data_IF_508542040036
#
_entry.id   IF_508542040036
#
_cell.length_a   1.000
_cell.length_b   1.000
_cell.length_c   1.000
_cell.angle_alpha   90.00
_cell.angle_beta   90.00
_cell.angle_gamma   90.00
#
_symmetry.space_group_name_H-M   'P 1'
#
loop_
_entity.id
_entity.type
_entity.pdbx_description
1 polymer ?
#
# COMPACT_ATOMS: atom_id res chain seq x y z
N UNK A 1 -20.51 2.11 -18.87
CA UNK A 1 -19.27 1.65 -18.51
C UNK A 1 -18.39 2.98 -17.70
N UNK A 2 -18.35 3.88 -18.79
CA UNK A 2 -17.70 4.90 -18.41
C UNK A 2 -18.06 5.66 -16.98
N UNK A 3 -19.60 5.76 -16.82
CA UNK A 3 -19.67 6.28 -15.68
C UNK A 3 -19.59 5.36 -14.22
N UNK A 4 -19.83 3.35 -14.53
CA UNK A 4 -18.97 3.08 -13.60
C UNK A 4 -18.00 3.28 -13.13
N UNK A 5 -16.69 3.00 -14.19
CA UNK A 5 -15.45 3.73 -14.00
C UNK A 5 -15.13 4.74 -12.98
N UNK A 6 -15.55 5.55 -13.46
CA UNK A 6 -15.71 7.24 -12.71
C UNK A 6 -16.13 7.05 -11.16
N UNK A 7 -17.52 5.97 -11.14
CA UNK A 7 -17.78 6.06 -9.68
C UNK A 7 -16.36 4.97 -8.95
N UNK A 8 -16.21 4.12 -9.42
CA UNK A 8 -15.34 3.46 -9.01
C UNK A 8 -13.94 3.98 -8.69
N UNK A 9 -13.18 5.19 -9.34
CA UNK A 9 -12.10 5.93 -9.23
C UNK A 9 -12.44 6.85 -8.22
N UNK A 10 -13.45 7.35 -8.36
CA UNK A 10 -14.31 8.18 -7.55
C UNK A 10 -14.37 7.86 -5.71
N UNK A 11 -14.69 6.42 -5.89
CA UNK A 11 -14.41 5.54 -4.19
C UNK A 11 -12.89 5.48 -3.94
N UNK A 12 -12.36 4.84 -4.63
CA UNK A 12 -10.83 4.64 -4.59
C UNK A 12 -9.89 5.84 -4.08
N UNK A 13 -10.52 6.89 -4.50
CA UNK A 13 -9.64 8.10 -4.96
C UNK A 13 -8.92 8.50 -3.07
N UNK A 14 -9.94 8.40 -2.20
CA UNK A 14 -9.62 8.73 -0.88
C UNK A 14 -9.02 7.85 -0.07
N UNK A 15 -9.13 6.81 -0.18
CA UNK A 15 -9.03 5.42 0.38
C UNK A 15 -7.24 5.12 -0.07
N UNK A 16 -7.19 4.90 -1.67
CA UNK A 16 -5.38 4.92 -2.55
C UNK A 16 -5.27 6.24 -1.93
N UNK A 17 -4.82 7.33 -2.30
CA UNK A 17 -3.99 8.54 -1.86
C UNK A 17 -4.02 9.04 -0.88
N UNK A 18 -4.48 8.77 0.14
CA UNK A 18 -4.59 9.43 1.65
C UNK A 18 -3.27 8.45 2.25
N UNK A 19 -2.62 8.84 3.27
CA UNK A 19 -1.37 8.57 4.17
C UNK A 19 -1.43 7.38 4.80
N UNK A 20 -1.25 6.72 4.09
CA UNK A 20 -1.37 4.90 4.76
C UNK A 20 -0.54 4.71 4.70
N UNK A 21 0.33 2.83 5.59
CA UNK A 21 1.33 2.27 5.93
C UNK A 21 2.40 2.08 4.72
N UNK A 22 1.50 1.22 3.46
CA UNK A 22 1.80 1.35 2.32
C UNK A 22 2.21 2.86 1.62
N UNK A 23 2.04 3.49 1.34
CA UNK A 23 1.82 4.79 0.86
C UNK A 23 3.22 5.52 1.56
N UNK A 24 3.31 5.27 2.68
CA UNK A 24 4.51 5.86 3.80
C UNK A 24 5.93 5.68 3.12
N UNK A 25 5.55 4.02 3.60
CA UNK A 25 7.05 3.17 2.83
C UNK A 25 7.35 3.55 1.57
N UNK A 26 6.28 3.50 0.97
CA UNK A 26 7.20 3.94 -0.39
C UNK A 26 7.71 5.69 -1.09
N UNK A 27 7.05 6.07 -0.30
CA UNK A 27 7.27 8.07 0.33
C UNK A 27 8.99 8.24 1.14
N UNK A 28 8.80 6.91 1.61
CA UNK A 28 10.19 6.71 2.79
C UNK A 28 11.44 6.20 1.68
N UNK A 29 10.81 5.24 0.79
CA UNK A 29 12.22 4.47 0.10
C UNK A 29 12.29 5.56 -1.21
N UNK A 30 11.40 6.22 -1.55
CA UNK A 30 11.36 7.40 -2.58
C UNK A 30 12.83 8.58 -1.92
N UNK A 31 12.35 8.66 -0.95
CA UNK A 31 13.28 9.51 -0.21
C UNK A 31 14.32 9.13 -0.51
N UNK A 32 15.11 8.05 0.05
CA UNK A 32 15.98 6.90 0.57
C UNK A 32 17.15 6.96 -0.55
N UNK A 33 16.58 6.14 -1.59
CA UNK A 33 16.64 5.42 -2.75
C UNK A 33 16.61 6.08 -4.36
N UNK A 34 15.41 6.96 -4.50
CA UNK A 34 14.64 7.52 -5.76
C UNK A 34 14.13 7.00 -6.09
N UNK A 35 13.25 6.86 -7.37
CA UNK A 35 12.35 6.27 -8.27
C UNK A 35 12.51 4.78 -8.51
N UNK A 36 13.97 4.85 -9.59
CA UNK A 36 14.40 3.96 -10.10
C UNK A 36 14.21 2.90 -9.28
N UNK A 37 15.24 2.90 -8.57
CA UNK A 37 15.52 1.75 -7.45
C UNK A 37 14.22 1.81 -6.45
N UNK A 38 12.98 1.88 -6.48
CA UNK A 38 11.80 1.69 -6.09
C UNK A 38 10.96 0.64 -6.37
N UNK A 39 11.21 0.54 -8.00
CA UNK A 39 10.68 0.09 -9.24
C UNK A 39 10.53 -1.16 -8.69
N UNK A 40 11.62 -2.26 -8.05
CA UNK A 40 11.19 -3.45 -8.30
C UNK A 40 10.15 -4.00 -6.53
N UNK A 41 10.46 -2.50 -5.58
CA UNK A 41 9.01 -2.87 -4.80
C UNK A 41 7.88 -2.58 -5.41
N UNK A 42 8.20 -1.73 -6.26
CA UNK A 42 6.30 -1.19 -6.61
C UNK A 42 6.08 -2.24 -7.49
N UNK A 43 6.83 -3.37 -8.27
CA UNK A 43 6.33 -4.25 -9.45
C UNK A 43 6.03 -5.55 -8.52
N UNK A 44 6.06 -6.04 -7.04
CA UNK A 44 6.07 -7.07 -6.36
C UNK A 44 5.06 -6.71 -5.72
N UNK A 45 4.89 -5.13 -5.61
CA UNK A 45 3.67 -4.92 -4.39
C UNK A 45 2.65 -4.93 -5.41
N UNK A 46 2.59 -4.43 -6.50
CA UNK A 46 1.26 -4.43 -7.49
C UNK A 46 1.11 -6.08 -8.12
N UNK A 47 1.61 -6.77 -8.50
CA UNK A 47 1.50 -8.07 -8.46
C UNK A 47 0.62 -8.80 -7.52
N UNK A 48 1.41 -8.84 -6.66
CA UNK A 48 0.76 -9.07 -4.87
C UNK A 48 -0.71 -9.05 -4.70
N UNK A 49 -1.25 -7.28 -5.10
CA UNK A 49 -2.14 -6.42 -5.35
C UNK A 49 -3.00 -7.49 -6.12
N UNK A 50 -2.61 -7.38 -7.38
CA UNK A 50 -3.75 -7.75 -8.54
C UNK A 50 -3.96 -9.61 -8.38
N UNK A 51 -3.03 -10.19 -7.62
CA UNK A 51 -2.89 -11.60 -7.30
C UNK A 51 -3.87 -11.65 -6.05
N UNK A 52 -3.87 -11.20 -5.20
CA UNK A 52 -4.80 -11.10 -3.52
C UNK A 52 -6.14 -10.28 -4.40
N UNK A 53 -6.55 -9.32 -5.03
CA UNK A 53 -7.63 -8.36 -4.90
C UNK A 53 -8.49 -9.67 -5.68
N UNK A 54 -8.18 -10.55 -7.19
CA UNK A 54 -8.48 -11.13 -7.56
C UNK A 54 -9.28 -13.09 -6.87
N UNK A 55 -8.12 -13.29 -5.91
CA UNK A 55 -8.85 -14.36 -5.22
C UNK A 55 -10.05 -13.65 -4.24
N UNK A 56 -9.72 -12.37 -3.58
CA UNK A 56 -10.71 -12.16 -3.17
C UNK A 56 -12.21 -11.57 -3.73
N UNK A 57 -12.01 -11.24 -4.86
CA UNK A 57 -13.16 -10.95 -5.55
C UNK A 57 -13.73 -12.22 -6.70
N UNK A 58 -13.48 -13.12 -6.72
CA UNK A 58 -13.31 -14.80 -6.66
C UNK A 58 -14.66 -15.46 -5.63
N UNK A 59 -14.29 -15.12 -4.45
CA UNK A 59 -15.18 -15.22 -2.98
C UNK A 59 -14.50 -15.71 -2.22
N UNK A 60 -13.09 -15.76 -2.12
CA UNK A 60 -12.17 -16.09 -1.43
C UNK A 60 -11.95 -15.16 0.41
N UNK A 61 -12.76 -13.80 0.28
CA UNK A 61 -13.06 -13.25 0.83
C UNK A 61 -14.52 -13.44 1.93
N UNK A 62 -15.32 -14.41 1.43
CA UNK A 62 -16.34 -15.11 2.38
C UNK A 62 -15.66 -16.37 3.45
N UNK A 63 -15.00 -16.71 2.97
CA UNK A 63 -13.96 -17.70 4.06
C UNK A 63 -12.81 -16.45 4.80
N UNK A 64 -12.26 -15.96 4.35
CA UNK A 64 -11.47 -14.53 5.18
C UNK A 64 -12.58 -14.12 6.67
N UNK A 65 -14.17 -13.69 6.21
CA UNK A 65 -15.03 -13.10 7.20
C UNK A 65 -15.23 -14.07 8.23
N UNK A 66 -14.94 -15.61 8.22
CA UNK A 66 -15.54 -16.63 8.95
C UNK A 66 -14.13 -16.80 9.97
N UNK A 67 -13.19 -16.12 9.94
CA UNK A 67 -11.64 -16.32 10.07
C UNK A 67 -11.12 -15.05 10.81
N UNK A 68 -11.61 -14.53 11.92
CA UNK A 68 -11.44 -13.40 12.66
C UNK A 68 -10.05 -13.11 13.06
N UNK A 69 -9.50 -13.92 13.24
CA UNK A 69 -7.86 -14.59 13.78
C UNK A 69 -7.34 -14.29 12.64
N UNK A 70 -7.43 -14.49 11.24
CA UNK A 70 -6.25 -14.22 10.55
C UNK A 70 -6.29 -12.49 10.15
N UNK A 71 -7.16 -11.92 10.03
CA UNK A 71 -7.18 -10.28 10.12
C UNK A 71 -6.69 -9.44 11.60
N UNK A 72 -6.85 -10.48 12.10
CA UNK A 72 -5.97 -10.21 13.47
C UNK A 72 -4.38 -10.07 13.84
N UNK A 73 -4.10 -11.42 13.08
CA UNK A 73 -2.84 -11.89 12.72
C UNK A 73 -2.10 -11.11 11.90
N UNK A 74 -2.91 -10.86 10.77
CA UNK A 74 -2.39 -9.67 9.97
C UNK A 74 -2.40 -8.48 10.54
N UNK A 75 -3.11 -7.65 11.32
CA UNK A 75 -2.44 -6.73 12.31
C UNK A 75 -1.90 -6.57 12.60
N UNK A 76 -1.30 -7.50 13.56
CA UNK A 76 -0.31 -7.71 14.47
C UNK A 76 1.25 -7.62 13.68
N UNK A 77 1.29 -8.78 13.01
CA UNK A 77 2.29 -8.93 11.56
C UNK A 77 2.64 -7.71 10.61
N UNK A 78 1.49 -6.90 10.33
CA UNK A 78 1.64 -5.45 9.49
C UNK A 78 2.16 -4.54 10.16
N UNK A 79 1.46 -4.53 12.06
CA UNK A 79 2.36 -3.54 12.66
C UNK A 79 3.58 -3.41 13.31
N UNK A 80 4.06 -5.08 13.58
CA UNK A 80 5.72 -5.45 13.91
C UNK A 80 6.43 -5.30 12.50
N UNK A 81 6.24 -5.31 11.60
CA UNK A 81 6.56 -5.34 9.90
C UNK A 81 6.95 -3.51 9.94
N UNK A 82 6.22 -2.73 10.50
CA UNK A 82 6.20 -1.25 10.24
C UNK A 82 7.26 -0.99 11.20
N UNK A 83 6.82 -1.86 12.48
CA UNK A 83 7.69 -1.12 13.44
C UNK A 83 9.26 -1.11 13.12
N UNK A 84 9.63 -2.40 12.16
CA UNK A 84 10.63 -2.81 11.90
C UNK A 84 11.33 -2.03 10.97
N UNK A 85 10.36 -1.37 9.77
CA UNK A 85 10.37 -0.28 9.09
C UNK A 85 10.65 0.76 9.72
N UNK A 86 10.11 1.38 10.30
CA UNK A 86 10.37 2.50 11.42
C UNK A 86 11.95 2.91 11.98
N UNK A 87 12.18 1.92 12.54
CA UNK A 87 13.37 1.66 13.20
C UNK A 87 14.22 2.04 12.60
N UNK A 88 14.17 1.32 11.04
CA UNK A 88 15.53 1.09 9.97
C UNK A 88 15.57 2.68 9.70
N UNK A 89 14.29 3.89 9.26
CA UNK A 89 14.14 5.14 9.65
C UNK A 89 14.86 5.75 9.94
N UNK A 90 14.22 5.58 11.48
CA UNK A 90 14.86 5.93 12.53
C UNK A 90 16.68 5.92 12.97
N UNK A 91 16.74 5.16 12.54
CA UNK A 91 18.43 4.54 12.91
C UNK A 91 18.89 5.55 12.23
N UNK A 92 18.71 5.86 10.84
CA UNK A 92 19.60 6.77 9.69
C UNK A 92 19.08 8.17 9.42
N UNK A 93 18.15 8.48 11.01
CA UNK A 93 18.04 9.71 11.22
C UNK A 93 18.72 9.85 12.29
N UNK A 94 19.42 9.05 12.53
CA UNK A 94 20.31 9.67 14.00
C UNK A 94 22.11 9.44 13.84
N UNK A 95 22.06 9.40 12.18
CA UNK A 95 23.43 9.73 12.07
C UNK A 95 24.15 8.19 11.63
N UNK A 96 23.22 7.43 12.22
CA UNK A 96 24.08 6.01 11.81
C UNK A 96 24.21 5.70 9.96
N UNK A 97 25.63 6.32 9.60
CA UNK A 97 26.20 6.24 8.19
C UNK A 97 25.77 4.74 7.61
N UNK A 98 24.90 4.13 7.13
CA UNK A 98 25.22 4.25 5.50
C UNK A 98 25.91 3.06 5.02
N UNK A 99 26.00 1.91 5.75
CA UNK A 99 26.95 0.88 5.18
C UNK A 99 25.98 -0.70 5.28
N UNK A 100 25.13 -0.13 4.32
CA UNK A 100 24.03 -1.43 4.10
C UNK A 100 22.33 -1.63 3.61
N UNK A 101 22.17 -0.45 4.20
CA UNK A 101 20.53 0.19 3.66
C UNK A 101 20.67 -0.35 2.49
N UNK A 102 19.30 -1.37 1.82
CA UNK A 102 18.82 -1.65 0.69
C UNK A 102 17.75 -1.34 -0.02
N UNK A 103 17.34 -0.64 -1.35
CA UNK A 103 15.96 -0.73 -1.37
C UNK A 103 15.18 -1.73 -1.36
N UNK A 104 13.77 -1.49 -0.78
CA UNK A 104 13.01 -2.69 -1.17
C UNK A 104 13.21 -3.61 -2.44
N UNK A 105 13.27 -5.03 -2.39
CA UNK A 105 12.89 -5.82 -3.51
C UNK A 105 11.60 -6.53 -4.05
N UNK A 106 11.34 -7.05 -4.44
CA UNK A 106 10.28 -6.95 -5.20
C UNK A 106 9.41 -7.99 -4.34
N UNK A 107 10.30 -8.83 -3.39
CA UNK A 107 9.53 -9.68 -2.48
C UNK A 107 9.27 -8.47 -1.58
N UNK A 108 10.01 -7.89 -1.08
CA UNK A 108 9.39 -7.07 0.41
C UNK A 108 8.60 -5.67 -0.27
N UNK A 109 8.08 -5.34 -1.72
CA UNK A 109 7.09 -5.32 -2.27
C UNK A 109 5.67 -5.85 -1.67
N UNK A 110 5.77 -7.49 -2.53
CA UNK A 110 4.95 -8.16 -1.96
C UNK A 110 4.53 -8.51 -0.61
N UNK A 111 5.25 -8.45 0.37
CA UNK A 111 5.14 -8.52 2.07
C UNK A 111 4.78 -7.59 2.04
N UNK A 112 4.77 -6.17 1.89
CA UNK A 112 4.28 -5.10 2.29
C UNK A 112 3.17 -4.91 2.17
N UNK A 113 2.59 -5.78 0.85
CA UNK A 113 0.84 -5.73 0.65
C UNK A 113 0.40 -6.87 1.09
N UNK A 114 0.89 -7.82 1.55
CA UNK A 114 0.22 -9.10 2.22
C UNK A 114 -0.12 -8.72 3.54
N UNK A 115 1.11 -7.64 4.65
CA UNK A 115 0.75 -7.52 5.68
C UNK A 115 0.40 -6.51 6.14
N UNK A 116 -0.50 -5.73 5.15
CA UNK A 116 -1.06 -4.49 4.81
C UNK A 116 -2.59 -4.53 5.12
N UNK A 117 -3.30 -4.28 6.21
CA UNK A 117 -4.55 -4.94 6.36
C UNK A 117 -5.87 -3.95 5.78
N UNK A 118 -5.04 -2.63 5.50
CA UNK A 118 -5.73 -1.73 4.97
C UNK A 118 -6.51 -1.78 3.33
N UNK A 119 -4.90 -2.45 2.66
CA UNK A 119 -5.82 -3.20 1.18
C UNK A 119 -6.52 -4.28 1.60
N UNK A 120 -6.46 -4.90 2.19
CA UNK A 120 -7.51 -5.74 2.62
C UNK A 120 -9.18 -5.15 2.88
N UNK A 121 -8.98 -4.55 3.79
CA UNK A 121 -10.38 -3.81 3.83
C UNK A 121 -10.56 -2.79 2.82
N UNK A 122 -10.21 -2.10 1.83
CA UNK A 122 -10.43 -1.31 0.88
C UNK A 122 -10.92 -2.37 -0.66
N UNK A 123 -10.50 -3.63 -0.68
CA UNK A 123 -10.64 -4.59 -1.33
C UNK A 123 -12.17 -5.01 -1.23
N UNK A 124 -11.99 -5.66 0.61
CA UNK A 124 -13.15 -6.01 0.36
C UNK A 124 -14.64 -5.26 0.26
N UNK A 125 -14.45 -3.81 0.55
CA UNK A 125 -15.17 -2.64 0.68
C UNK A 125 -15.62 -2.08 -0.74
N UNK A 126 -14.77 -2.63 -1.54
CA UNK A 126 -14.74 -2.13 -3.00
C UNK A 126 -15.54 -3.38 -3.69
N UNK A 127 -15.20 -4.92 -3.26
CA UNK A 127 -15.97 -5.65 -4.56
C UNK A 127 -17.53 -5.50 -3.54
N UNK A 128 -17.65 -5.46 -2.47
CA UNK A 128 -19.11 -5.22 -1.93
C UNK A 128 -20.21 -4.12 -2.36
N UNK A 129 -19.26 -3.03 -2.69
CA UNK A 129 -20.08 -2.00 -3.06
C UNK A 129 -20.60 -2.09 -4.99
N UNK A 130 -19.08 -2.68 -5.98
CA UNK A 130 -19.07 -2.45 -7.30
C UNK A 130 -19.22 -4.03 -7.44
N UNK A 131 -18.82 -5.19 -7.46
CA UNK A 131 -19.60 -6.12 -7.78
C UNK A 131 -20.72 -6.40 -7.36
N UNK A 132 -21.73 -6.38 -8.48
CA UNK A 132 -23.50 -6.59 -8.57
C UNK A 132 -23.61 -8.22 -7.68
N UNK A 133 -24.49 -8.49 -6.89
CA UNK A 133 -24.77 -9.72 -6.94
C UNK A 133 -25.82 -9.91 -8.03
N UNK A 134 -26.35 -9.72 -8.93
CA UNK A 134 -27.41 -9.52 -9.75
C UNK A 134 -27.16 -8.07 -11.01
N UNK A 135 -27.37 -9.38 -12.78
CA UNK A 135 -27.06 -8.42 -13.73
C UNK A 135 -27.95 -6.84 -13.53
N UNK A 136 -28.07 -5.59 -12.83
CA UNK A 136 -29.24 -4.53 -12.86
C UNK A 136 -28.50 -3.96 -14.21
N UNK A 137 -28.50 -3.97 -15.52
CA UNK A 137 -28.37 -3.69 -16.88
C UNK A 137 -26.93 -3.53 -17.09
N UNK A 138 -27.24 -4.99 -18.20
CA UNK A 138 -26.35 -4.97 -19.46
C UNK A 138 -24.64 -4.73 -19.31
N UNK A 139 -24.21 -4.90 -18.08
CA UNK A 139 -22.73 -4.36 -17.44
C UNK A 139 -22.19 -5.98 -17.85
N UNK A 140 -20.46 -5.46 -17.26
CA UNK A 140 -20.07 -7.01 -16.96
C UNK A 140 -20.59 -7.65 -15.50
N UNK A 141 -20.32 -8.98 -15.89
CA UNK A 141 -20.63 -10.12 -14.34
C UNK A 141 -19.68 -10.81 -14.24
N UNK A 142 -19.56 -11.38 -12.77
CA UNK A 142 -19.07 -12.30 -12.63
C UNK A 142 -16.94 -12.43 -12.81
N UNK A 143 -16.62 -13.07 -13.56
CA UNK A 143 -15.73 -13.24 -13.77
C UNK A 143 -15.43 -11.97 -14.74
N UNK A 144 -15.80 -11.74 -15.52
CA UNK A 144 -15.48 -10.63 -16.14
C UNK A 144 -15.06 -8.99 -15.42
N UNK A 145 -16.65 -8.89 -14.25
CA UNK A 145 -16.26 -7.77 -13.54
C UNK A 145 -15.16 -7.48 -12.36
N UNK A 146 -14.83 -9.19 -11.94
CA UNK A 146 -13.69 -8.89 -10.82
C UNK A 146 -12.64 -9.11 -11.28
N UNK A 147 -12.19 -9.15 -13.01
CA UNK A 147 -10.74 -8.47 -13.33
C UNK A 147 -11.03 -7.44 -14.10
N UNK A 148 -11.84 -7.05 -14.57
CA UNK A 148 -12.43 -5.17 -14.85
C UNK A 148 -11.80 -4.53 -13.18
N UNK A 149 -12.66 -5.08 -12.19
CA UNK A 149 -12.26 -4.27 -10.57
C UNK A 149 -10.90 -4.61 -10.47
N UNK A 150 -10.47 -5.87 -10.08
CA UNK A 150 -8.71 -6.28 -10.17
C UNK A 150 -7.72 -5.39 -10.82
N UNK A 151 -7.98 -4.60 -12.20
CA UNK A 151 -7.31 -4.26 -12.91
C UNK A 151 -7.11 -2.53 -12.83
N UNK A 152 -8.48 -1.96 -12.59
CA UNK A 152 -8.54 -0.47 -12.41
C UNK A 152 -7.72 -0.67 -10.70
N UNK A 153 -8.45 -0.85 -9.70
CA UNK A 153 -8.06 -0.89 -8.67
C UNK A 153 -6.57 -0.93 -8.45
N UNK A 154 -5.89 -2.19 -9.28
CA UNK A 154 -4.41 -2.02 -9.38
C UNK A 154 -3.57 -0.75 -9.85
N UNK A 155 -4.51 -0.60 -10.85
CA UNK A 155 -3.67 0.74 -11.47
C UNK A 155 -4.04 2.04 -11.08
N UNK A 156 -4.94 2.10 -10.51
CA UNK A 156 -5.31 3.44 -9.59
C UNK A 156 -4.09 3.42 -8.24
N UNK A 157 -4.16 2.07 -7.59
CA UNK A 157 -3.03 2.21 -6.57
C UNK A 157 -1.52 2.42 -7.50
N UNK A 158 -1.47 2.10 -8.20
CA UNK A 158 0.09 2.37 -9.07
C UNK A 158 0.26 3.51 -9.04
N UNK A 159 -0.52 4.25 -9.31
CA UNK A 159 -0.94 5.48 -9.58
C UNK A 159 -0.57 6.70 -8.71
N UNK A 160 -1.10 5.88 -7.50
CA UNK A 160 -1.11 6.80 -5.99
C UNK A 160 0.07 6.44 -5.51
N UNK A 161 0.60 5.05 -5.55
CA UNK A 161 2.23 5.14 -4.67
C UNK A 161 3.19 5.48 -5.25
N UNK A 162 3.02 5.66 -6.79
CA UNK A 162 4.10 6.43 -7.60
C UNK A 162 4.05 8.02 -7.50
N UNK A 163 2.94 8.41 -7.15
CA UNK A 163 2.70 10.07 -6.54
C UNK A 163 3.68 10.23 -5.32
N UNK A 164 3.26 9.12 -4.44
CA UNK A 164 3.74 9.35 -2.97
C UNK A 164 5.56 8.86 -3.23
N UNK A 165 5.92 8.01 -3.67
CA UNK A 165 7.23 7.36 -4.06
C UNK A 165 8.20 8.69 -4.57
N UNK A 166 7.37 9.90 -5.93
CA UNK A 166 7.68 11.00 -6.48
C UNK A 166 8.38 12.20 -5.41
N UNK A 167 6.85 12.07 -4.67
CA UNK A 167 6.36 13.34 -3.44
C UNK A 167 7.76 13.14 -2.48
N UNK A 168 8.54 11.84 -1.95
CA UNK A 168 9.30 11.51 -1.34
C UNK A 168 10.67 11.93 -1.38
N UNK A 169 10.72 11.15 -2.86
CA UNK A 169 12.00 11.74 -3.97
C UNK A 169 12.18 13.22 -3.72
N UNK A 170 11.01 13.91 -3.95
CA UNK A 170 11.29 15.19 -3.88
C UNK A 170 11.58 16.25 -2.68
N UNK A 171 10.70 15.73 -1.78
CA UNK A 171 11.04 16.35 -0.46
C UNK A 171 12.41 16.06 0.00
N UNK A 172 13.07 15.14 -0.22
CA UNK A 172 14.68 14.58 -0.34
C UNK A 172 15.65 15.09 -0.83
N UNK A 173 15.38 16.11 -1.89
CA UNK A 173 15.95 16.52 -3.08
C UNK A 173 16.12 18.20 -2.65
N UNK A 174 14.63 18.19 -2.37
CA UNK A 174 14.67 19.89 -2.04
C UNK A 174 15.73 20.42 -0.14
N UNK A 175 15.82 19.33 0.36
CA UNK A 175 16.34 19.39 1.53
C UNK A 175 17.66 18.98 1.85
N UNK A 176 18.48 19.24 0.87
CA UNK A 176 19.77 18.89 0.43
C UNK A 176 21.21 19.01 1.78
N UNK A 177 20.58 18.81 2.96
CA UNK A 177 21.61 19.43 3.60
C UNK A 177 21.80 17.53 4.81
N UNK A 178 22.99 17.50 4.73
CA UNK A 178 22.67 15.74 5.90
C UNK A 178 22.08 15.97 7.39
N UNK A 179 21.93 17.40 7.59
CA UNK A 179 21.36 17.73 9.13
C UNK A 179 19.38 17.60 8.31
N UNK A 180 19.39 18.09 7.23
CA UNK A 180 17.83 17.84 7.00
C UNK A 180 17.24 16.80 6.37
N UNK A 181 18.24 15.66 5.57
CA UNK A 181 18.13 14.24 5.33
C UNK A 181 17.79 13.32 6.44
N UNK A 182 18.54 14.11 7.99
CA UNK A 182 18.22 13.46 8.65
C UNK A 182 17.32 13.32 9.44
N UNK A 183 16.57 14.79 9.43
CA UNK A 183 15.18 15.26 10.09
C UNK A 183 13.75 14.56 9.04
N UNK A 184 13.83 14.20 7.75
CA UNK A 184 13.26 13.64 6.55
C UNK A 184 13.28 12.24 7.36
N UNK A 185 14.31 11.10 6.98
CA UNK A 185 14.12 10.04 7.87
C UNK A 185 13.80 9.63 9.48
N UNK A 186 13.91 11.13 10.11
CA UNK A 186 13.26 10.62 11.12
C UNK A 186 11.73 10.83 11.01
N UNK A 187 11.19 12.14 10.67
CA UNK A 187 9.90 12.08 10.72
C UNK A 187 8.75 10.45 9.70
N UNK A 188 9.47 9.91 8.28
CA UNK A 188 9.12 9.08 8.20
C UNK A 188 8.77 7.73 9.09
N UNK A 189 10.34 7.29 9.85
CA UNK A 189 10.13 7.03 11.25
C UNK A 189 9.24 6.90 12.46
N UNK A 190 9.20 8.06 12.66
CA UNK A 190 7.76 9.05 13.51
C UNK A 190 6.51 8.39 12.56
N UNK A 191 6.57 8.86 11.32
CA UNK A 191 5.15 8.39 10.81
C UNK A 191 4.51 7.36 10.93
N UNK A 192 5.90 6.71 10.52
CA UNK A 192 5.50 4.81 9.97
C UNK A 192 5.38 4.08 11.57
N UNK A 193 5.58 4.45 13.02
CA UNK A 193 5.19 3.94 14.12
C UNK A 193 4.06 4.39 14.41
N UNK A 194 4.13 5.68 14.13
CA UNK A 194 2.32 6.06 15.01
C UNK A 194 0.95 5.50 13.46
N UNK A 195 1.57 5.34 12.41
CA UNK A 195 0.64 4.13 11.47
C UNK A 195 0.61 3.24 12.34
N UNK A 196 1.77 2.37 12.76
CA UNK A 196 1.85 1.00 13.43
C UNK A 196 0.89 0.75 14.98
N UNK A 197 1.24 2.03 15.50
CA UNK A 197 0.66 1.83 16.89
C UNK A 197 -1.20 2.17 16.86
N UNK A 198 -1.54 2.97 15.50
CA UNK A 198 -3.04 2.99 15.08
C UNK A 198 -3.34 1.52 14.41
N UNK A 199 -2.73 1.51 13.84
CA UNK A 199 -3.16 -0.43 13.37
C UNK A 199 -2.97 -1.18 14.87
N UNK A 200 -2.56 -1.05 15.66
CA UNK A 200 -2.79 -2.19 17.54
C UNK A 200 -3.83 -1.37 18.42
N UNK A 201 -4.13 -0.17 17.47
CA UNK A 201 -5.24 0.13 18.91
C UNK A 201 -6.96 0.35 18.48
N UNK A 202 -6.96 -0.02 17.09
CA UNK A 202 -7.91 -0.41 16.35
C UNK A 202 -8.70 1.23 15.90
#
# INVERSE_FOLDING_TARGET
>A
MIDWTAALLLFLFPLAYSPGPGNMVFAANGARFGLWRTLPASAGYHIATWGVTLLIGFGFATGLERLPSVMSLLRWAGAAWLLWLAFGFLRAGAGGAGQGARPLGALGGALLLLLNPKAYMIIALMFSQFLPTAPQGGGLSGAGAVLWITTFFTLNNLMAFTLWTVAGARLAAAFRIDRQARRINTGFGIALALVALWLLLG
#
